data_IF_189122407675
#
_entry.id   IF_189122407675
#
_cell.length_a   1.000
_cell.length_b   1.000
_cell.length_c   1.000
_cell.angle_alpha   90.00
_cell.angle_beta   90.00
_cell.angle_gamma   90.00
#
_symmetry.space_group_name_H-M   'P 1'
#
loop_
_entity.id
_entity.type
_entity.pdbx_description
1 polymer ?
#
# COMPACT_ATOMS: atom_id res chain seq x y z
N UNK A 1 -18.72 -71.56 57.75
CA UNK A 1 -19.28 -70.87 56.81
C UNK A 1 -18.56 -69.27 57.02
N UNK A 2 -18.30 -69.50 58.55
CA UNK A 2 -17.94 -67.75 58.90
C UNK A 2 -16.33 -67.15 57.49
N UNK A 3 -15.19 -68.13 57.86
CA UNK A 3 -14.22 -67.84 57.63
C UNK A 3 -14.10 -67.29 56.23
N UNK A 4 -14.90 -68.07 55.01
CA UNK A 4 -14.96 -67.94 53.60
C UNK A 4 -15.54 -65.81 53.24
N UNK A 5 -16.75 -65.83 54.14
CA UNK A 5 -16.74 -64.46 54.26
C UNK A 5 -15.55 -63.63 54.58
N UNK A 6 -15.08 -63.81 55.31
CA UNK A 6 -13.27 -63.04 56.20
C UNK A 6 -12.72 -62.24 54.89
N UNK A 7 -12.43 -64.39 54.10
CA UNK A 7 -11.45 -64.18 53.14
C UNK A 7 -12.17 -63.91 51.70
N UNK A 8 -13.54 -63.53 51.56
CA UNK A 8 -13.64 -62.86 50.81
C UNK A 8 -13.89 -61.47 50.76
N UNK A 9 -14.02 -61.05 52.06
CA UNK A 9 -13.66 -59.42 52.76
C UNK A 9 -12.41 -59.13 52.19
N UNK A 10 -11.08 -59.97 52.94
CA UNK A 10 -9.86 -59.49 52.72
C UNK A 10 -9.29 -59.12 51.01
N UNK A 11 -9.70 -59.94 50.52
CA UNK A 11 -9.75 -59.96 48.57
C UNK A 11 -10.32 -58.79 48.00
N UNK A 12 -11.42 -58.96 48.06
CA UNK A 12 -12.07 -57.45 47.90
C UNK A 12 -11.76 -55.78 48.40
N UNK A 13 -11.27 -56.07 49.59
CA UNK A 13 -10.70 -55.02 50.04
C UNK A 13 -9.10 -54.69 49.59
N UNK A 14 -8.45 -55.97 49.11
CA UNK A 14 -7.13 -55.83 48.68
C UNK A 14 -7.05 -55.26 46.91
N UNK A 15 -8.14 -55.85 46.33
CA UNK A 15 -8.28 -55.20 44.74
C UNK A 15 -8.74 -53.77 44.89
N UNK A 16 -9.61 -53.37 45.91
CA UNK A 16 -9.96 -52.01 45.53
C UNK A 16 -8.32 -50.98 45.99
N UNK A 17 -7.88 -51.94 47.66
CA UNK A 17 -6.70 -50.96 47.44
C UNK A 17 -5.50 -51.37 46.58
N UNK A 18 -5.42 -52.04 45.66
CA UNK A 18 -4.69 -52.29 44.69
C UNK A 18 -5.26 -51.24 43.11
N UNK A 19 -6.64 -51.02 43.08
CA UNK A 19 -6.92 -49.86 42.04
C UNK A 19 -6.79 -48.66 42.40
N UNK A 20 -6.78 -48.31 43.83
CA UNK A 20 -6.24 -47.28 44.26
C UNK A 20 -5.10 -47.28 44.00
N UNK A 21 -3.79 -47.77 44.42
CA UNK A 21 -2.78 -47.34 44.20
C UNK A 21 -2.43 -47.50 42.68
N UNK A 22 -3.05 -48.12 42.06
CA UNK A 22 -3.13 -47.83 40.36
C UNK A 22 -3.12 -46.64 40.05
N UNK A 23 -4.32 -46.10 40.45
CA UNK A 23 -5.14 -44.50 40.08
C UNK A 23 -4.33 -43.43 40.71
N UNK A 24 -3.57 -43.14 41.88
CA UNK A 24 -2.64 -42.88 42.43
C UNK A 24 -1.27 -42.09 41.51
N UNK A 25 -0.67 -43.50 41.21
CA UNK A 25 0.22 -43.66 39.96
C UNK A 25 -0.04 -42.92 38.88
N UNK A 26 -1.04 -43.08 38.39
CA UNK A 26 -1.70 -42.73 37.22
C UNK A 26 -1.74 -41.10 37.81
N UNK A 27 -2.49 -40.29 38.39
CA UNK A 27 -2.50 -39.17 38.73
C UNK A 27 -1.24 -38.79 38.98
N UNK A 28 -0.39 -39.31 40.10
CA UNK A 28 1.35 -38.57 40.15
C UNK A 28 1.67 -38.50 38.35
N UNK A 29 1.94 -39.23 37.27
CA UNK A 29 1.91 -39.46 36.46
C UNK A 29 1.41 -38.13 35.61
N UNK A 30 0.12 -38.05 35.55
CA UNK A 30 -0.50 -36.46 35.18
C UNK A 30 -0.07 -35.22 35.49
N UNK A 31 0.35 -35.44 37.14
CA UNK A 31 0.71 -34.29 37.43
C UNK A 31 2.22 -33.39 37.03
N UNK A 32 3.05 -34.50 36.64
CA UNK A 32 4.23 -34.55 36.50
C UNK A 32 4.68 -34.26 35.04
N UNK A 33 3.57 -34.54 34.42
CA UNK A 33 3.07 -33.88 33.01
C UNK A 33 2.77 -33.25 32.56
N UNK A 34 1.45 -32.01 33.48
CA UNK A 34 0.92 -31.11 33.58
C UNK A 34 2.26 -29.86 33.69
N UNK A 35 3.11 -30.72 35.02
CA UNK A 35 3.77 -29.60 35.61
C UNK A 35 5.23 -29.11 34.26
N UNK A 36 5.41 -30.49 33.82
CA UNK A 36 6.56 -30.04 32.19
C UNK A 36 5.95 -29.41 31.69
N UNK A 37 4.42 -29.05 30.88
CA UNK A 37 3.85 -28.35 30.22
C UNK A 37 3.63 -26.69 30.93
N UNK A 38 3.69 -26.60 31.99
CA UNK A 38 3.68 -25.67 33.32
C UNK A 38 4.91 -24.88 32.36
N UNK A 39 6.39 -25.35 32.76
CA UNK A 39 7.43 -25.22 32.43
C UNK A 39 7.46 -24.98 30.91
N UNK A 40 7.44 -25.58 29.96
CA UNK A 40 7.37 -25.35 28.63
C UNK A 40 6.41 -23.97 28.42
N UNK A 41 5.02 -23.82 29.08
CA UNK A 41 4.57 -22.32 28.91
C UNK A 41 4.94 -21.12 29.37
N UNK A 42 5.88 -21.27 30.60
CA UNK A 42 6.42 -19.74 30.84
C UNK A 42 7.72 -19.90 30.45
N UNK A 43 8.33 -21.00 29.77
CA UNK A 43 9.35 -20.63 28.61
C UNK A 43 9.39 -19.75 27.53
N UNK A 44 7.77 -20.43 26.82
CA UNK A 44 7.51 -19.91 25.66
C UNK A 44 7.05 -18.25 25.99
N UNK A 45 6.64 -17.96 27.33
CA UNK A 45 6.22 -16.43 27.55
C UNK A 45 6.94 -15.38 27.91
N UNK A 46 8.44 -16.11 28.71
CA UNK A 46 9.42 -15.55 28.81
C UNK A 46 10.10 -15.11 26.68
N UNK A 47 10.19 -15.83 26.05
CA UNK A 47 10.69 -15.57 25.02
C UNK A 47 9.94 -15.06 24.42
N UNK A 48 8.89 -14.98 24.07
CA UNK A 48 7.96 -13.49 23.24
C UNK A 48 7.70 -12.28 24.21
N UNK A 49 8.27 -12.16 25.62
CA UNK A 49 8.17 -10.73 25.91
C UNK A 49 9.74 -10.45 25.79
N UNK A 50 10.66 -11.02 25.62
CA UNK A 50 12.18 -11.05 25.35
C UNK A 50 11.92 -10.10 23.80
N UNK A 51 10.86 -10.73 23.27
CA UNK A 51 10.74 -10.21 21.21
C UNK A 51 10.09 -8.87 21.87
N UNK A 52 9.09 -9.06 22.61
CA UNK A 52 8.36 -7.80 22.06
C UNK A 52 8.97 -6.85 22.88
N UNK A 53 9.91 -6.84 23.97
CA UNK A 53 10.59 -5.83 24.25
C UNK A 53 12.21 -5.60 23.31
N UNK A 54 12.27 -6.66 22.63
CA UNK A 54 13.05 -6.29 21.40
C UNK A 54 12.44 -5.26 20.17
N UNK A 55 11.49 -5.49 19.60
CA UNK A 55 10.50 -5.16 18.96
C UNK A 55 10.18 -3.37 19.28
N UNK A 56 9.65 -3.21 20.79
CA UNK A 56 9.41 -2.37 21.14
C UNK A 56 10.61 -1.20 21.21
N UNK A 57 11.79 -1.53 21.19
CA UNK A 57 12.82 -1.06 21.25
C UNK A 57 13.43 -0.11 19.93
N UNK A 58 13.56 -1.45 19.04
CA UNK A 58 13.62 -0.90 17.18
C UNK A 58 12.12 0.07 16.75
N UNK A 59 10.71 0.23 17.85
CA UNK A 59 9.71 0.86 16.94
C UNK A 59 10.76 2.53 17.47
N UNK A 60 11.10 2.20 18.85
CA UNK A 60 11.72 3.64 19.94
C UNK A 60 12.57 4.48 18.91
N UNK A 61 13.45 3.48 18.19
CA UNK A 61 14.65 3.47 17.39
C UNK A 61 14.11 4.33 16.43
N UNK A 62 13.43 3.64 15.47
CA UNK A 62 12.66 4.14 14.47
C UNK A 62 12.09 5.62 14.42
N UNK A 63 10.95 5.84 15.31
CA UNK A 63 10.20 7.06 15.46
C UNK A 63 11.34 8.08 15.97
N UNK A 64 12.17 8.13 17.04
CA UNK A 64 13.91 9.03 16.45
C UNK A 64 14.19 9.48 15.06
N UNK A 65 14.81 8.21 14.24
CA UNK A 65 14.74 8.70 12.88
C UNK A 65 13.77 9.09 12.28
N UNK A 66 12.33 9.16 12.24
CA UNK A 66 11.54 9.53 11.50
C UNK A 66 11.43 10.92 12.18
N UNK A 67 11.78 11.46 13.50
CA UNK A 67 11.68 13.30 14.41
C UNK A 67 12.64 13.65 13.66
N UNK A 68 13.43 13.33 13.47
CA UNK A 68 15.15 13.35 12.80
C UNK A 68 14.86 13.67 10.90
N UNK A 69 14.39 13.05 10.42
CA UNK A 69 13.93 12.82 9.13
C UNK A 69 12.73 14.18 8.76
N UNK A 70 11.52 14.16 10.05
CA UNK A 70 10.60 15.09 9.50
C UNK A 70 11.58 16.25 9.44
N UNK A 71 12.25 16.82 10.87
CA UNK A 71 12.99 18.04 11.49
C UNK A 71 13.57 18.68 10.07
N UNK A 72 14.65 17.54 9.36
CA UNK A 72 15.13 17.41 7.97
C UNK A 72 14.24 18.16 6.97
N UNK A 73 13.18 17.63 6.56
CA UNK A 73 12.34 17.74 6.00
C UNK A 73 11.45 19.35 5.70
N UNK A 74 11.43 19.72 7.25
CA UNK A 74 10.86 21.02 7.56
C UNK A 74 11.68 22.19 7.62
N UNK A 75 13.33 21.56 7.14
CA UNK A 75 14.28 22.51 6.81
C UNK A 75 14.65 22.75 5.29
N UNK A 76 13.93 21.56 4.42
CA UNK A 76 13.60 21.69 2.70
C UNK A 76 12.59 22.39 2.55
N UNK A 77 13.45 23.86 1.97
CA UNK A 77 12.48 24.74 0.72
C UNK A 77 12.41 24.24 -0.51
N UNK A 78 11.03 23.73 -1.25
CA UNK A 78 11.21 23.97 -2.47
C UNK A 78 12.05 25.03 -3.00
N UNK A 79 12.54 24.60 -4.34
CA UNK A 79 13.44 26.07 -5.26
C UNK A 79 12.37 26.90 -5.87
N UNK A 80 12.41 28.32 -5.05
CA UNK A 80 11.36 29.43 -5.65
C UNK A 80 10.69 28.94 -6.67
N UNK A 81 11.57 28.60 -7.77
CA UNK A 81 10.61 28.16 -9.41
C UNK A 81 9.47 26.66 -8.87
N UNK A 82 9.66 26.04 -8.37
CA UNK A 82 8.77 24.75 -7.48
C UNK A 82 7.68 25.49 -6.75
N UNK A 83 7.93 26.25 -5.89
CA UNK A 83 6.83 26.48 -5.08
C UNK A 83 5.93 27.81 -6.11
N UNK A 84 6.73 28.34 -7.15
CA UNK A 84 5.97 29.63 -7.77
C UNK A 84 5.14 28.58 -8.87
N UNK A 85 5.11 27.49 -8.88
CA UNK A 85 4.51 26.62 -10.15
C UNK A 85 3.06 25.77 -9.41
N UNK A 86 4.26 25.12 -8.02
CA UNK A 86 2.84 24.59 -6.91
C UNK A 86 1.51 26.14 -6.59
N UNK A 87 2.21 27.11 -6.39
CA UNK A 87 0.95 28.23 -6.40
C UNK A 87 0.27 28.59 -7.47
N UNK A 88 0.81 28.60 -8.47
CA UNK A 88 0.04 28.77 -9.92
C UNK A 88 -1.08 27.70 -10.36
N UNK A 89 -0.15 26.43 -9.85
CA UNK A 89 -1.85 25.18 -9.72
C UNK A 89 -2.55 25.31 -8.75
N UNK A 90 -2.61 25.74 -7.27
CA UNK A 90 -3.20 25.84 -6.45
C UNK A 90 -4.18 27.04 -6.53
N UNK A 91 -3.84 28.33 -7.02
CA UNK A 91 -4.77 29.24 -7.77
C UNK A 91 -5.89 28.99 -8.79
N UNK A 92 -5.05 27.88 -9.83
CA UNK A 92 -5.74 27.58 -11.16
C UNK A 92 -7.11 26.95 -10.64
N UNK A 93 -7.07 26.09 -10.01
CA UNK A 93 -7.76 25.13 -9.58
C UNK A 93 -8.23 25.06 -7.84
N UNK A 94 -9.50 24.43 -7.43
CA UNK A 94 -9.72 24.60 -6.29
C UNK A 94 -8.77 23.49 -5.26
N UNK A 95 -8.41 23.58 -4.06
CA UNK A 95 -7.56 22.94 -3.30
C UNK A 95 -8.65 22.21 -2.21
N UNK A 96 -9.06 21.12 -1.61
CA UNK A 96 -9.47 20.18 -0.91
C UNK A 96 -8.67 18.92 -0.51
N UNK A 97 -9.07 18.52 0.88
CA UNK A 97 -8.55 16.96 1.18
C UNK A 97 -9.80 16.28 1.04
N UNK A 98 -9.54 15.47 -0.14
CA UNK A 98 -10.28 14.30 -0.92
C UNK A 98 -9.93 13.46 0.17
N UNK A 99 -11.03 12.29 0.60
CA UNK A 99 -10.87 11.44 1.50
C UNK A 99 -11.75 10.22 0.68
N UNK A 100 -10.92 8.71 0.81
CA UNK A 100 -11.80 7.68 0.30
C UNK A 100 -12.56 7.08 1.05
N UNK A 101 -13.48 7.16 1.84
CA UNK A 101 -13.90 6.42 3.08
C UNK A 101 -14.75 5.36 2.69
N UNK A 102 -14.28 4.69 3.52
CA UNK A 102 -14.80 2.18 3.33
C UNK A 102 -13.68 2.11 2.56
N UNK A 103 -12.11 2.68 2.23
CA UNK A 103 -11.06 1.86 1.97
C UNK A 103 -10.88 0.54 3.33
N UNK A 104 -10.89 -0.69 2.45
CA UNK A 104 -9.99 -1.95 3.44
C UNK A 104 -8.79 -1.95 3.67
N UNK A 105 -8.37 -2.41 4.40
CA UNK A 105 -6.71 -2.74 5.31
C UNK A 105 -7.20 -4.49 4.33
N UNK A 106 -5.84 -4.60 4.52
CA UNK A 106 -5.63 -6.51 3.89
C UNK A 106 -6.51 -6.90 5.15
N UNK A 107 -6.36 -7.01 6.40
CA UNK A 107 -7.38 -7.29 7.50
C UNK A 107 -8.55 -7.02 7.52
N UNK A 108 -9.18 -6.29 6.84
CA UNK A 108 -10.38 -6.34 6.26
C UNK A 108 -11.05 -5.44 7.22
N UNK A 109 -10.58 -4.21 8.05
CA UNK A 109 -10.56 -2.98 8.72
C UNK A 109 -11.19 -2.15 7.80
N UNK A 110 -12.53 -1.30 7.84
CA UNK A 110 -12.88 -0.30 6.89
C UNK A 110 -12.20 1.14 7.71
N UNK A 111 -11.18 1.88 6.81
CA UNK A 111 -10.73 2.86 7.34
C UNK A 111 -11.42 4.10 5.96
N UNK A 112 -11.28 5.36 6.64
CA UNK A 112 -11.06 6.46 5.35
C UNK A 112 -9.75 7.39 5.82
N UNK A 113 -9.27 8.04 4.73
CA UNK A 113 -7.58 8.46 4.32
C UNK A 113 -8.31 9.28 3.27
N UNK A 114 -7.45 10.50 3.48
CA UNK A 114 -6.45 11.18 2.45
C UNK A 114 -6.33 10.92 1.56
N UNK A 115 -6.82 10.71 -0.17
CA UNK A 115 -6.00 9.88 -1.24
C UNK A 115 -4.31 10.22 -1.64
N UNK A 116 -4.28 11.10 -0.77
CA UNK A 116 -2.74 11.66 -1.09
C UNK A 116 -1.81 10.75 -0.56
N UNK A 117 -2.38 10.62 0.73
CA UNK A 117 -1.45 9.69 1.29
C UNK A 117 -0.75 8.40 1.12
N UNK A 118 -1.76 7.75 -0.23
CA UNK A 118 -1.39 6.40 -0.86
C UNK A 118 -0.52 6.66 -1.91
N UNK A 119 -0.12 7.51 -1.89
CA UNK A 119 1.62 7.63 -2.49
C UNK A 119 2.48 7.71 -1.68
N UNK A 120 3.51 7.43 -1.73
CA UNK A 120 4.46 6.57 -0.71
C UNK A 120 5.82 6.80 -1.34
N UNK A 121 6.52 8.02 -1.63
CA UNK A 121 7.85 8.23 -2.71
C UNK A 121 9.07 8.15 -1.66
N UNK A 122 8.91 7.88 -0.51
CA UNK A 122 10.10 7.13 0.09
C UNK A 122 9.86 5.92 0.99
N UNK A 123 8.97 4.85 -0.01
CA UNK A 123 8.79 3.36 0.34
C UNK A 123 10.47 2.81 -0.62
N UNK A 124 10.83 2.16 0.81
CA UNK A 124 12.14 1.52 0.71
C UNK A 124 12.72 0.96 -0.13
N UNK A 125 11.50 0.28 -0.86
CA UNK A 125 11.08 -0.46 -2.25
C UNK A 125 11.32 0.30 -3.81
N UNK A 126 10.82 1.46 -4.05
CA UNK A 126 10.75 2.39 -4.15
C UNK A 126 11.97 2.78 -4.40
N UNK A 127 12.53 3.39 -3.62
CA UNK A 127 14.03 3.75 -3.60
C UNK A 127 15.08 2.57 -3.93
N UNK A 128 14.58 1.69 -3.66
CA UNK A 128 15.57 0.65 -3.92
C UNK A 128 15.68 -0.17 -5.51
N UNK A 129 14.88 -0.13 -6.02
CA UNK A 129 14.44 -0.15 -7.47
C UNK A 129 14.86 0.97 -8.26
N UNK A 130 14.63 2.04 -7.88
CA UNK A 130 15.47 3.42 -8.51
C UNK A 130 16.59 3.23 -8.69
N UNK A 131 17.28 2.58 -7.50
CA UNK A 131 18.41 2.71 -7.43
C UNK A 131 19.42 1.64 -8.27
N UNK A 132 18.39 0.42 -8.15
CA UNK A 132 19.42 -0.59 -9.03
C UNK A 132 19.02 -0.26 -10.61
N UNK A 133 17.76 0.08 -11.09
CA UNK A 133 17.98 1.09 -12.27
C UNK A 133 18.55 1.79 -12.76
N UNK A 134 19.51 2.70 -11.86
CA UNK A 134 20.25 3.52 -11.88
C UNK A 134 19.50 5.12 -12.87
N UNK A 135 18.19 5.05 -11.42
CA UNK A 135 17.43 6.57 -11.55
C UNK A 135 17.02 6.79 -10.54
N UNK A 136 17.52 6.93 -9.35
CA UNK A 136 17.29 7.92 -8.40
C UNK A 136 18.26 8.79 -8.60
N UNK A 137 17.14 9.97 -8.34
CA UNK A 137 17.62 11.36 -8.15
C UNK A 137 18.89 11.63 -8.93
N UNK A 138 19.11 11.19 -10.35
CA UNK A 138 19.96 11.29 -10.89
C UNK A 138 20.54 12.72 -11.62
N UNK A 139 19.55 13.80 -11.20
CA UNK A 139 19.61 14.95 -11.75
C UNK A 139 19.05 15.03 -13.64
N UNK A 140 18.54 13.41 -14.22
CA UNK A 140 18.22 13.57 -15.48
C UNK A 140 16.94 14.61 -15.81
N UNK A 141 16.63 15.27 -17.12
CA UNK A 141 15.80 15.79 -17.09
C UNK A 141 14.54 14.95 -17.20
N UNK A 142 13.20 15.12 -16.36
CA UNK A 142 11.94 14.63 -16.48
C UNK A 142 11.58 13.94 -17.22
N UNK A 143 11.57 15.19 -18.34
CA UNK A 143 11.01 14.53 -19.93
C UNK A 143 11.98 13.48 -20.54
N UNK A 144 12.62 12.86 -19.86
CA UNK A 144 13.52 11.66 -20.40
C UNK A 144 13.54 10.65 -18.99
N UNK A 145 13.77 10.94 -18.17
CA UNK A 145 13.21 10.29 -16.73
C UNK A 145 11.85 9.80 -16.75
N UNK A 146 11.25 10.12 -16.56
CA UNK A 146 9.81 9.78 -16.62
C UNK A 146 9.02 8.24 -17.58
N UNK A 147 9.45 8.35 -18.50
CA UNK A 147 9.35 7.28 -19.57
C UNK A 147 10.23 6.23 -19.28
N UNK A 148 11.55 6.28 -18.53
CA UNK A 148 12.34 5.10 -18.71
C UNK A 148 11.60 4.47 -17.29
N UNK A 149 11.30 5.20 -16.76
CA UNK A 149 10.47 4.73 -15.05
C UNK A 149 9.19 3.74 -15.27
N UNK A 150 8.55 4.61 -16.14
CA UNK A 150 7.45 4.22 -16.68
C UNK A 150 7.71 2.39 -17.27
N UNK A 151 9.09 2.76 -18.16
CA UNK A 151 8.63 1.43 -18.71
C UNK A 151 9.36 0.24 -18.01
N UNK A 152 9.98 0.90 -17.06
CA UNK A 152 10.98 -0.38 -16.39
C UNK A 152 9.86 -0.80 -15.20
N UNK A 153 8.95 0.26 -14.76
CA UNK A 153 7.90 -0.21 -14.00
C UNK A 153 6.83 -1.49 -14.38
N UNK A 154 6.41 -1.16 -15.76
CA UNK A 154 5.72 -1.52 -16.35
C UNK A 154 6.10 -3.48 -16.31
N UNK A 155 7.69 -3.31 -17.25
CA UNK A 155 8.14 -4.33 -17.13
C UNK A 155 8.21 -5.28 -15.78
N UNK A 156 8.33 -4.52 -14.89
CA UNK A 156 8.93 -5.48 -13.40
C UNK A 156 7.63 -5.65 -12.60
N UNK A 157 6.50 -5.43 -12.56
CA UNK A 157 5.74 -5.47 -11.66
C UNK A 157 4.14 -5.05 -12.13
N UNK A 158 3.84 -4.21 -13.78
CA UNK A 158 2.65 -4.61 -14.16
C UNK A 158 2.07 -6.23 -14.63
N UNK A 159 0.35 -5.92 -13.93
CA UNK A 159 -0.57 -7.04 -14.41
C UNK A 159 -1.65 -6.56 -14.14
N UNK A 160 -2.41 -5.94 -14.86
CA UNK A 160 -4.30 -5.54 -14.59
C UNK A 160 -4.89 -6.92 -13.86
N UNK A 161 -5.60 -6.57 -12.89
CA UNK A 161 -6.55 -7.51 -12.13
C UNK A 161 -7.49 -6.34 -11.54
N UNK A 162 -8.98 -6.60 -11.57
CA UNK A 162 -9.84 -5.91 -10.82
C UNK A 162 -9.35 -6.46 -9.27
N UNK A 163 -10.18 -5.30 -8.19
CA UNK A 163 -10.19 -5.20 -6.76
C UNK A 163 -10.85 -6.44 -6.92
N UNK A 164 -11.83 -6.49 -7.30
CA UNK A 164 -12.91 -7.94 -6.96
C UNK A 164 -11.97 -8.89 -6.91
N UNK A 165 -11.53 -9.43 -8.04
CA UNK A 165 -10.18 -9.99 -7.79
C UNK A 165 -9.15 -10.30 -7.02
N UNK A 166 -8.52 -9.23 -6.71
CA UNK A 166 -7.84 -9.15 -5.68
C UNK A 166 -8.02 -9.37 -4.53
N UNK A 167 -9.59 -8.60 -4.07
CA UNK A 167 -9.30 -8.13 -2.76
C UNK A 167 -10.65 -8.73 -2.59
N UNK A 168 -11.47 -9.07 -3.16
CA UNK A 168 -12.84 -9.64 -3.05
C UNK A 168 -13.75 -8.40 -2.51
N UNK A 169 -13.41 -7.04 -2.95
CA UNK A 169 -14.33 -6.19 -2.60
C UNK A 169 -14.39 -4.96 -3.85
N UNK A 170 -15.34 -4.25 -4.29
CA UNK A 170 -15.50 -4.04 -5.25
C UNK A 170 -14.65 -2.33 -6.06
N UNK A 171 -14.24 -2.08 -4.83
CA UNK A 171 -13.12 -0.76 -5.18
C UNK A 171 -12.32 -1.11 -3.92
N UNK A 172 -10.85 -0.72 -3.66
CA UNK A 172 -9.53 -0.93 -2.99
C UNK A 172 -8.61 0.13 -3.18
N UNK A 173 -8.60 1.45 -2.37
CA UNK A 173 -7.13 1.96 -2.97
C UNK A 173 -5.90 1.83 -2.07
N UNK A 174 -4.72 1.09 -2.45
CA UNK A 174 -3.65 0.42 -1.53
C UNK A 174 -2.69 1.29 -1.69
N UNK A 175 -1.64 1.02 -0.49
CA UNK A 175 -0.25 1.17 -0.57
C UNK A 175 0.33 0.46 -1.32
N UNK A 176 1.53 0.85 -1.95
CA UNK A 176 2.26 0.01 -2.59
C UNK A 176 2.77 -0.83 -2.13
N UNK A 177 3.23 -0.94 -0.42
CA UNK A 177 3.38 -2.27 0.10
C UNK A 177 2.81 -3.17 0.49
N UNK A 178 0.87 -2.43 0.51
CA UNK A 178 0.16 -3.51 0.57
C UNK A 178 0.32 -4.56 -0.61
N UNK A 179 -0.15 -4.08 -2.02
CA UNK A 179 -0.19 -4.28 -2.94
C UNK A 179 1.20 -5.35 -3.24
N UNK A 180 2.47 -5.27 -2.73
CA UNK A 180 3.70 -6.17 -2.63
C UNK A 180 3.36 -7.19 -2.04
N UNK A 181 3.04 -7.56 -0.86
CA UNK A 181 2.34 -8.03 0.59
C UNK A 181 1.34 -8.43 0.01
N UNK A 182 0.39 -8.67 -0.89
CA UNK A 182 -0.54 -9.57 -1.33
C UNK A 182 -0.28 -10.31 -2.49
N UNK A 183 0.95 -9.69 -3.35
CA UNK A 183 1.41 -10.51 -4.06
C UNK A 183 2.60 -11.58 -3.70
N UNK A 184 2.87 -11.21 -2.63
CA UNK A 184 3.95 -12.16 -1.70
C UNK A 184 2.90 -13.33 -1.45
N UNK A 185 1.71 -12.86 -0.48
CA UNK A 185 0.97 -14.13 0.10
C UNK A 185 0.26 -14.92 -1.21
N UNK A 186 -0.51 -14.25 -2.27
CA UNK A 186 -0.69 -15.12 -3.50
C UNK A 186 0.14 -15.56 -4.30
N UNK A 187 1.55 -15.64 -4.19
CA UNK A 187 2.90 -15.96 -4.32
C UNK A 187 3.14 -15.66 -6.27
N UNK A 188 2.67 -14.44 -6.35
CA UNK A 188 3.20 -13.88 -7.29
C UNK A 188 3.79 -13.35 -8.07
N UNK A 189 4.48 -13.14 -9.26
CA UNK A 189 5.53 -12.45 -10.10
C UNK A 189 5.45 -11.32 -10.20
N UNK A 190 4.02 -10.89 -10.32
CA UNK A 190 3.84 -9.79 -10.31
C UNK A 190 2.75 -8.81 -9.77
N UNK A 191 2.58 -7.71 -9.85
CA UNK A 191 1.64 -6.86 -9.14
C UNK A 191 0.03 -6.52 -9.78
N UNK A 192 -0.99 -7.23 -9.94
CA UNK A 192 -1.98 -7.82 -10.05
C UNK A 192 -2.96 -6.91 -9.38
N UNK A 193 -2.83 -5.08 -9.67
CA UNK A 193 -4.30 -4.58 -9.34
C UNK A 193 -4.85 -3.71 -10.19
N UNK A 194 -5.70 -3.04 -10.20
CA UNK A 194 -6.32 -2.35 -11.43
C UNK A 194 -5.90 -0.60 -11.40
N UNK A 195 -6.49 0.00 -12.03
CA UNK A 195 -5.74 1.53 -12.36
C UNK A 195 -5.39 2.29 -11.27
N UNK A 196 -6.05 2.88 -10.20
CA UNK A 196 -5.57 3.68 -9.61
C UNK A 196 -4.44 2.75 -8.47
N UNK A 197 -4.34 2.25 -8.19
CA UNK A 197 -2.80 1.60 -7.30
C UNK A 197 -2.12 1.56 -7.99
N UNK A 198 -1.73 0.99 -9.62
CA UNK A 198 -0.76 1.94 -10.68
C UNK A 198 -0.29 2.96 -10.55
N UNK A 199 -1.55 4.00 -10.99
CA UNK A 199 -1.20 5.20 -11.10
C UNK A 199 -0.44 5.84 -9.82
N UNK A 200 -1.16 5.69 -8.77
CA UNK A 200 -0.41 5.78 -7.22
C UNK A 200 0.84 5.06 -6.83
N UNK A 201 1.31 4.14 -7.19
CA UNK A 201 2.74 4.04 -7.26
C UNK A 201 3.58 4.14 -8.31
N UNK A 202 3.33 5.04 -9.67
CA UNK A 202 4.32 5.23 -10.83
C UNK A 202 4.50 6.81 -9.80
N UNK A 203 3.44 7.52 -10.01
CA UNK A 203 3.38 9.07 -8.85
C UNK A 203 4.42 8.87 -8.05
N UNK A 204 4.62 8.21 -7.07
CA UNK A 204 5.46 8.07 -6.08
C UNK A 204 6.50 6.99 -6.70
N UNK A 205 6.86 6.88 -7.35
CA UNK A 205 8.53 6.46 -8.21
C UNK A 205 8.75 7.80 -9.28
N UNK A 206 8.25 8.92 -9.17
CA UNK A 206 8.77 9.49 -10.16
C UNK A 206 8.66 11.18 -9.04
N UNK A 207 8.36 11.02 -8.51
CA UNK A 207 8.13 11.92 -6.96
C UNK A 207 9.94 11.52 -6.44
N UNK A 208 10.06 9.67 -6.13
CA UNK A 208 11.67 9.32 -5.51
C UNK A 208 12.46 9.75 -6.49
N UNK A 209 12.49 9.47 -7.38
CA UNK A 209 13.36 9.90 -8.54
C UNK A 209 13.74 11.43 -8.80
N UNK A 210 13.18 12.20 -7.90
CA UNK A 210 13.26 13.48 -7.86
C UNK A 210 12.23 14.77 -8.92
N UNK A 211 11.77 13.50 -9.75
CA UNK A 211 10.49 14.60 -10.32
C UNK A 211 9.78 15.58 -9.64
N UNK A 212 9.90 16.68 -9.94
CA UNK A 212 9.18 18.28 -9.33
C UNK A 212 7.76 17.58 -9.34
N UNK A 213 7.11 17.51 -7.78
CA UNK A 213 5.49 17.40 -7.36
C UNK A 213 4.84 17.73 -8.52
N UNK A 214 4.39 19.19 -8.33
CA UNK A 214 3.76 19.90 -9.58
C UNK A 214 4.05 18.80 -11.28
N UNK A 215 4.61 18.57 -11.80
CA UNK A 215 5.35 17.87 -12.99
C UNK A 215 4.37 16.59 -12.56
N UNK A 216 3.52 16.33 -11.98
CA UNK A 216 3.30 14.71 -11.99
C UNK A 216 1.90 14.37 -11.13
N UNK A 217 0.84 13.90 -11.49
CA UNK A 217 -0.32 13.52 -10.67
C UNK A 217 -0.92 12.11 -11.17
N UNK A 218 -1.26 12.17 -10.05
CA UNK A 218 -2.73 10.90 -10.43
C UNK A 218 -4.34 11.63 -10.91
N UNK A 219 -4.68 11.67 -12.02
CA UNK A 219 -6.40 11.83 -12.12
C UNK A 219 -6.34 10.89 -12.48
N UNK A 220 -8.23 11.03 -11.63
CA UNK A 220 -9.55 10.49 -11.61
C UNK A 220 -10.59 11.27 -12.16
N UNK A 221 -11.33 10.37 -12.94
CA UNK A 221 -12.78 10.66 -13.76
C UNK A 221 -13.39 9.89 -14.64
N UNK A 222 -13.99 10.00 -15.51
CA UNK A 222 -14.79 9.37 -16.52
C UNK A 222 -14.22 9.36 -17.79
N UNK A 223 -14.76 8.04 -17.92
CA UNK A 223 -13.88 7.50 -19.54
C UNK A 223 -15.20 6.98 -20.39
N UNK A 224 -15.05 6.64 -21.34
CA UNK A 224 -16.21 6.17 -21.96
C UNK A 224 -16.58 4.66 -21.74
N UNK A 225 -15.55 3.84 -20.78
CA UNK A 225 -15.88 2.81 -20.48
C UNK A 225 -16.38 2.76 -18.84
N UNK A 226 -16.40 3.77 -18.32
CA UNK A 226 -16.51 4.05 -16.64
C UNK A 226 -15.38 4.76 -16.32
N UNK A 227 -15.52 4.77 -14.98
CA UNK A 227 -14.31 5.54 -13.72
C UNK A 227 -13.16 4.78 -13.94
N UNK A 228 -12.04 5.90 -14.46
CA UNK A 228 -10.71 5.36 -14.23
C UNK A 228 -9.84 6.36 -13.47
N UNK A 229 -9.02 5.47 -13.26
CA UNK A 229 -7.79 6.34 -13.04
C UNK A 229 -6.21 6.05 -13.44
N UNK A 230 -5.50 7.30 -13.90
CA UNK A 230 -4.14 7.42 -15.17
C UNK A 230 -3.63 8.48 -14.19
N UNK A 231 -2.10 8.36 -15.03
CA UNK A 231 -0.88 9.67 -14.73
C UNK A 231 -0.83 10.70 -15.32
N UNK A 232 -1.10 11.69 -14.82
CA UNK A 232 -0.55 13.31 -16.01
C UNK A 232 0.69 13.92 -15.30
N UNK A 233 1.37 14.02 -16.50
CA UNK A 233 2.74 14.60 -16.54
C UNK A 233 3.04 15.44 -17.18
N UNK A 234 3.38 17.09 -16.52
CA UNK A 234 3.55 18.01 -17.47
C UNK A 234 4.80 18.00 -18.27
N UNK A 235 5.11 18.15 -19.55
CA UNK A 235 5.92 18.55 -20.44
C UNK A 235 6.38 19.85 -19.92
N UNK A 236 7.37 20.80 -19.76
CA UNK A 236 8.49 21.37 -20.41
C UNK A 236 8.72 22.27 -21.80
N UNK A 237 9.12 20.93 -22.25
CA UNK A 237 9.05 21.21 -24.03
C UNK A 237 7.99 21.86 -24.85
N UNK A 238 6.57 21.41 -24.62
CA UNK A 238 5.75 22.26 -25.39
C UNK A 238 4.50 22.83 -24.37
N UNK A 239 4.70 22.44 -22.53
CA UNK A 239 4.10 23.38 -21.72
C UNK A 239 2.24 22.55 -21.74
N UNK A 240 2.30 21.62 -21.86
CA UNK A 240 1.06 20.71 -21.51
C UNK A 240 1.51 19.40 -20.54
N UNK A 241 0.51 19.03 -20.36
CA UNK A 241 -0.26 17.57 -19.23
C UNK A 241 0.08 16.69 -20.44
N UNK A 242 0.43 15.77 -20.24
CA UNK A 242 0.35 14.45 -20.95
C UNK A 242 0.14 13.22 -20.37
N UNK A 243 -0.97 12.50 -20.73
CA UNK A 243 -1.35 11.49 -20.35
C UNK A 243 -0.66 10.06 -20.57
N UNK A 244 0.03 9.55 -19.30
CA UNK A 244 0.40 8.47 -18.67
C UNK A 244 -0.36 7.21 -18.64
N UNK A 245 -0.89 6.16 -19.56
CA UNK A 245 -2.01 5.19 -18.73
C UNK A 245 -1.10 3.78 -17.75
N UNK A 246 -1.99 3.97 -16.75
CA UNK A 246 -1.69 3.16 -15.99
C UNK A 246 -1.69 1.84 -15.95
N UNK A 247 -2.98 1.38 -17.00
CA UNK A 247 -3.50 -0.12 -17.37
C UNK A 247 -3.32 -0.49 -18.36
N UNK A 248 -3.17 0.37 -19.37
CA UNK A 248 -2.89 -0.16 -20.62
C UNK A 248 -1.43 -0.63 -21.23
N UNK A 249 -0.41 -1.19 -21.45
CA UNK A 249 1.13 -0.91 -21.41
C UNK A 249 0.73 -0.47 -23.01
N UNK A 250 0.93 0.77 -22.99
CA UNK A 250 1.12 1.50 -24.28
C UNK A 250 2.52 1.51 -24.79
N UNK A 251 2.61 2.04 -26.21
CA UNK A 251 4.14 1.64 -26.72
C UNK A 251 4.78 2.64 -25.57
N UNK A 252 5.91 2.09 -24.99
CA UNK A 252 6.45 2.73 -24.65
C UNK A 252 7.37 3.79 -25.43
N UNK A 253 7.42 5.27 -24.69
CA UNK A 253 8.09 6.54 -25.14
C UNK A 253 9.11 6.57 -24.84
N UNK A 254 9.81 7.84 -25.62
CA UNK A 254 11.57 8.32 -25.01
C UNK A 254 10.79 9.65 -24.06
N UNK A 255 10.29 10.38 -24.99
CA UNK A 255 9.91 11.53 -24.20
C UNK A 255 8.59 11.51 -23.93
N UNK A 256 8.71 12.91 -22.61
CA UNK A 256 6.90 12.75 -22.19
C UNK A 256 5.86 13.61 -23.39
N UNK A 257 6.17 14.49 -24.25
CA UNK A 257 5.99 14.85 -25.27
C UNK A 257 5.40 14.42 -26.10
N UNK A 258 5.80 12.66 -26.54
CA UNK A 258 5.20 12.03 -27.04
C UNK A 258 3.86 10.92 -26.86
N UNK A 259 3.93 11.14 -25.73
CA UNK A 259 2.51 10.80 -24.99
C UNK A 259 1.18 11.69 -25.70
N UNK A 260 -0.09 11.27 -25.32
CA UNK A 260 -0.88 11.40 -25.72
C UNK A 260 -1.16 13.11 -24.91
N UNK A 261 -1.67 14.07 -25.28
CA UNK A 261 -1.92 15.53 -24.78
C UNK A 261 -3.21 16.29 -24.42
N UNK A 262 -3.32 16.36 -22.97
CA UNK A 262 -4.42 17.02 -22.29
C UNK A 262 -3.31 18.22 -22.57
N UNK A 263 -4.66 19.66 -22.80
CA UNK A 263 -4.54 20.32 -22.86
C UNK A 263 -4.51 21.52 -21.33
N UNK A 264 -5.59 20.71 -20.56
CA UNK A 264 -5.80 21.41 -19.17
C UNK A 264 -6.28 19.75 -18.62
N UNK A 265 -6.15 20.08 -17.24
CA UNK A 265 -6.83 18.90 -16.37
C UNK A 265 -7.87 18.59 -16.45
N UNK A 266 -9.39 19.49 -17.29
CA UNK A 266 -9.83 19.09 -17.54
C UNK A 266 -10.26 18.83 -18.94
N UNK A 267 -9.71 19.41 -19.95
CA UNK A 267 -10.00 18.54 -21.47
C UNK A 267 -8.92 17.76 -21.80
N UNK A 268 -9.34 16.56 -21.53
CA UNK A 268 -8.32 15.08 -22.21
C UNK A 268 -8.35 15.63 -23.08
N UNK A 269 -7.26 15.13 -24.62
CA UNK A 269 -7.46 15.03 -25.28
C UNK A 269 -7.78 14.06 -25.91
N UNK A 270 -8.78 14.21 -27.15
CA UNK A 270 -9.61 12.67 -27.49
C UNK A 270 -8.69 11.90 -28.16
N UNK A 271 -7.97 10.53 -27.49
CA UNK A 271 -7.56 9.65 -28.37
C UNK A 271 -7.26 9.53 -29.13
N UNK A 272 -6.30 9.70 -29.95
CA UNK A 272 -5.87 9.27 -31.21
C UNK A 272 -4.78 8.45 -31.57
N UNK A 273 -5.02 7.52 -31.30
CA UNK A 273 -4.03 6.47 -31.29
C UNK A 273 -4.55 5.02 -30.36
N UNK A 274 -3.73 4.31 -29.89
CA UNK A 274 -3.86 2.85 -29.38
C UNK A 274 -4.01 2.53 -28.13
N UNK A 275 -4.23 4.12 -27.18
CA UNK A 275 -4.78 4.73 -25.97
C UNK A 275 -6.41 4.70 -26.01
N UNK A 276 -6.73 3.93 -25.88
CA UNK A 276 -8.36 3.85 -25.77
C UNK A 276 -9.11 4.36 -25.25
N UNK A 277 -8.54 4.98 -23.91
CA UNK A 277 -9.31 5.30 -22.18
C UNK A 277 -8.57 7.01 -22.15
N UNK A 278 -9.09 7.38 -22.81
CA UNK A 278 -8.99 9.38 -22.28
C UNK A 278 -9.99 9.66 -21.32
N UNK A 279 -9.95 10.12 -20.40
CA UNK A 279 -10.56 10.77 -19.40
C UNK A 279 -10.91 12.15 -19.96
N UNK A 280 -12.16 12.33 -20.15
CA UNK A 280 -13.30 13.26 -20.55
C UNK A 280 -13.84 13.98 -19.39
N UNK A 281 -14.20 13.68 -18.39
CA UNK A 281 -14.43 14.42 -17.48
C UNK A 281 -13.73 14.23 -16.06
N UNK A 282 -12.74 15.09 -15.45
CA UNK A 282 -11.91 14.79 -14.35
C UNK A 282 -12.52 15.15 -13.42
N UNK A 283 -12.72 14.44 -11.98
CA UNK A 283 -13.35 14.80 -10.75
C UNK A 283 -12.59 15.04 -9.69
N UNK A 284 -10.96 15.32 -10.05
CA UNK A 284 -10.25 15.35 -9.18
C UNK A 284 -8.48 14.96 -9.98
N UNK A 285 -7.67 15.48 -8.92
CA UNK A 285 -6.24 14.72 -9.39
C UNK A 285 -5.49 15.38 -8.09
N UNK A 286 -4.36 14.21 -7.92
CA UNK A 286 -3.71 14.47 -6.67
C UNK A 286 -2.32 14.16 -7.07
N UNK A 287 -1.43 14.29 -5.99
CA UNK A 287 -0.30 14.07 -5.83
C UNK A 287 0.24 13.73 -4.29
N UNK A 288 1.32 13.51 -3.41
CA UNK A 288 1.31 12.57 -2.28
C UNK A 288 1.50 14.50 -1.58
N UNK A 289 1.66 15.35 -1.91
CA UNK A 289 1.21 16.62 -0.66
C UNK A 289 -0.03 17.72 -1.28
N UNK A 290 -0.41 17.60 -2.50
CA UNK A 290 -1.85 17.98 -3.24
C UNK A 290 -2.97 17.41 -3.35
N UNK A 291 -3.95 18.08 -3.42
CA UNK A 291 -5.26 17.45 -4.32
C UNK A 291 -6.32 18.68 -4.89
N UNK A 292 -6.55 18.53 -6.14
CA UNK A 292 -7.19 19.84 -7.04
C UNK A 292 -8.32 19.24 -7.59
N UNK A 293 -9.37 19.90 -7.66
CA UNK A 293 -10.56 20.01 -8.65
C UNK A 293 -10.78 21.52 -8.92
N UNK A 294 -11.76 21.08 -9.61
CA UNK A 294 -12.22 22.32 -10.52
C UNK A 294 -13.74 22.55 -9.98
N UNK A 295 -14.74 21.57 -10.04
CA UNK A 295 -16.26 21.56 -9.58
C UNK A 295 -16.34 20.31 -8.40
N UNK A 296 -16.72 20.76 -7.41
CA UNK A 296 -17.15 19.72 -6.05
C UNK A 296 -18.08 18.94 -6.60
N UNK A 297 -19.12 19.12 -7.58
CA UNK A 297 -20.12 18.36 -8.29
C UNK A 297 -19.21 17.66 -8.69
N UNK A 298 -18.36 17.60 -9.59
CA UNK A 298 -17.53 16.66 -10.24
C UNK A 298 -17.09 15.31 -9.58
N UNK A 299 -16.96 15.64 -7.99
CA UNK A 299 -16.56 14.64 -7.14
C UNK A 299 -18.00 13.28 -7.25
N UNK A 300 -17.61 12.59 -7.14
CA UNK A 300 -18.61 11.68 -6.84
C UNK A 300 -18.74 11.97 -5.26
N UNK A 301 -20.12 12.08 -4.57
CA UNK A 301 -20.06 11.99 -2.90
C UNK A 301 -19.83 11.07 -1.87
N UNK A 302 -19.16 10.06 -2.46
CA UNK A 302 -18.37 9.00 -1.25
C UNK A 302 -16.92 9.18 -1.07
N UNK A 303 -16.42 10.30 -2.42
CA UNK A 303 -15.38 10.83 -1.98
C UNK A 303 -14.50 12.08 -1.64
N UNK A 304 -16.03 13.09 -1.68
CA UNK A 304 -16.22 14.35 -1.19
C UNK A 304 -15.71 14.40 0.04
N UNK A 305 -15.15 15.64 0.61
CA UNK A 305 -15.00 15.80 2.07
C UNK A 305 -16.13 16.02 2.71
N UNK A 306 -16.48 15.35 3.62
CA UNK A 306 -17.47 16.07 4.52
C UNK A 306 -17.15 17.23 5.57
#
# INVERSE_FOLDING_TARGET
MSWLKDLWARITRQKLIDTQYQEINRLQHLIEELQSQEQEYKNQIRAKEQLVTYYCNEIYDKDAEIDDLITELKTFKPSEEEQILQDFWNNKYNTAIITYPGRYTPTGVKISAPVNLLITPNDPVIISDLKSWNLYKTGEDPETLIPKIYKKYFDKYYKYRYDKDSWGKAEMWEYFYEMRELAKIKKEDKLKFDCDSHAQALVGYYIAAGVPRWRVRVVVGDTSIGAHSTVHVYSMLDNRWHHLNSTYGSTHKTKISSYPKNTDAKNPTTNTGTDRIGIYNIWFSFNDESMWYDKVEDIPKDLQVL
#
